data_IF_963089220336
#
_entry.id   IF_963089220336
#
_cell.length_a   1.000
_cell.length_b   1.000
_cell.length_c   1.000
_cell.angle_alpha   90.00
_cell.angle_beta   90.00
_cell.angle_gamma   90.00
#
_symmetry.space_group_name_H-M   'P 1'
#
loop_
_entity.id
_entity.type
_entity.pdbx_description
1 polymer ?
#
# COMPACT_ATOMS: atom_id res chain seq x y z
N UNK A 1 15.05 1.20 4.01
CA UNK A 1 14.22 1.76 3.97
C UNK A 1 13.96 2.72 2.82
N UNK A 2 13.04 3.23 3.00
CA UNK A 2 12.10 3.62 1.92
C UNK A 2 12.31 5.09 1.74
N UNK A 3 12.53 5.82 0.19
CA UNK A 3 12.58 7.22 0.38
C UNK A 3 11.31 7.98 -0.86
N UNK A 4 11.40 9.20 -0.72
CA UNK A 4 10.22 9.75 -2.03
C UNK A 4 11.16 11.08 -2.41
N UNK A 5 11.37 11.07 -4.06
CA UNK A 5 12.53 11.50 -4.40
C UNK A 5 11.44 12.27 -5.49
N UNK A 6 11.72 13.87 -6.12
CA UNK A 6 11.71 14.43 -7.39
C UNK A 6 12.06 13.55 -8.27
N UNK A 7 11.41 13.36 -8.77
CA UNK A 7 11.93 12.62 -10.57
C UNK A 7 11.76 13.84 -12.07
N UNK A 8 10.85 14.82 -11.79
CA UNK A 8 10.18 15.71 -12.53
C UNK A 8 9.44 16.67 -11.57
N UNK A 9 9.25 18.24 -12.06
CA UNK A 9 8.58 19.08 -11.65
C UNK A 9 7.29 18.29 -10.64
N UNK A 10 6.97 18.61 -9.52
CA UNK A 10 5.80 18.56 -9.08
C UNK A 10 5.62 16.92 -8.71
N UNK A 11 6.25 16.01 -9.29
CA UNK A 11 6.22 14.60 -9.42
C UNK A 11 7.06 13.51 -8.68
N UNK A 12 6.62 13.14 -8.00
CA UNK A 12 7.40 12.01 -7.00
C UNK A 12 7.27 10.66 -7.36
N UNK A 13 8.23 9.78 -6.84
CA UNK A 13 8.87 8.71 -6.96
C UNK A 13 9.13 8.00 -5.34
N UNK A 14 8.59 6.85 -5.02
CA UNK A 14 9.49 6.18 -4.13
C UNK A 14 10.55 5.43 -4.43
N UNK A 15 12.05 5.54 -3.63
CA UNK A 15 12.80 4.73 -4.12
C UNK A 15 13.25 3.83 -2.90
N UNK A 16 13.54 2.84 -3.12
CA UNK A 16 14.06 1.44 -2.05
C UNK A 16 15.35 1.35 -1.99
N UNK A 17 16.07 0.80 -0.80
CA UNK A 17 17.19 0.84 -0.52
C UNK A 17 17.88 -0.67 -1.38
N UNK A 18 19.23 -0.94 -1.29
CA UNK A 18 19.83 -2.25 -1.70
C UNK A 18 19.19 -3.29 -1.31
N UNK A 19 18.90 -3.54 0.12
CA UNK A 19 18.33 -4.42 0.94
C UNK A 19 16.40 -4.71 0.46
N UNK A 20 16.15 -4.11 -0.47
CA UNK A 20 14.49 -4.51 -0.57
C UNK A 20 15.06 -5.13 -2.05
N UNK A 21 16.23 -4.52 -3.25
CA UNK A 21 16.43 -5.17 -4.32
C UNK A 21 17.07 -6.66 -4.18
N UNK A 22 17.71 -6.90 -3.11
CA UNK A 22 17.51 -8.29 -2.45
C UNK A 22 16.93 -9.23 -1.95
N UNK A 23 15.84 -8.47 -1.42
CA UNK A 23 14.64 -9.21 -0.24
C UNK A 23 13.47 -9.61 -1.63
N UNK A 24 13.83 -9.27 -2.99
CA UNK A 24 12.73 -9.12 -4.29
C UNK A 24 12.11 -10.27 -5.15
N UNK A 25 12.95 -11.34 -4.91
CA UNK A 25 13.09 -12.67 -4.91
C UNK A 25 12.21 -13.64 -4.07
N UNK A 26 12.24 -13.09 -2.95
CA UNK A 26 11.61 -13.78 -1.48
C UNK A 26 10.51 -13.22 -1.59
N UNK A 27 10.76 -12.25 -2.09
CA UNK A 27 8.84 -11.57 -1.87
C UNK A 27 8.06 -11.71 -3.16
N UNK A 28 8.48 -12.09 -4.60
CA UNK A 28 7.96 -12.68 -4.84
C UNK A 28 7.13 -14.25 -5.34
N UNK A 29 8.07 -15.20 -4.61
CA UNK A 29 7.80 -16.18 -3.99
C UNK A 29 6.55 -16.36 -2.84
N UNK A 30 6.95 -15.61 -2.25
CA UNK A 30 5.82 -15.22 -0.78
C UNK A 30 4.50 -14.96 -1.96
N UNK A 31 4.64 -14.00 -2.44
CA UNK A 31 3.75 -13.95 -3.47
C UNK A 31 2.63 -15.06 -4.11
N UNK A 32 3.58 -15.38 -4.62
CA UNK A 32 3.33 -16.90 -5.77
C UNK A 32 3.00 -17.84 -4.68
N UNK A 33 3.11 -18.20 -3.21
CA UNK A 33 2.45 -19.02 -2.57
C UNK A 33 1.07 -18.84 -1.83
N UNK A 34 1.15 -17.07 -1.96
CA UNK A 34 -0.15 -16.48 -1.27
C UNK A 34 -1.16 -16.84 -2.74
N UNK A 35 -1.02 -16.59 -3.81
CA UNK A 35 -2.02 -16.78 -4.92
C UNK A 35 -2.12 -18.10 -5.23
N UNK A 36 -1.39 -19.15 -4.83
CA UNK A 36 -1.29 -20.84 -5.16
C UNK A 36 -2.82 -20.98 -3.40
N UNK A 37 -2.65 -19.95 -2.87
CA UNK A 37 -3.75 -20.64 -1.65
C UNK A 37 -2.70 -21.11 -0.29
N UNK A 38 -1.48 -21.07 -0.44
CA UNK A 38 -0.21 -21.77 0.56
C UNK A 38 -0.05 -20.62 1.82
N UNK A 39 -1.65 -20.26 2.44
CA UNK A 39 -1.50 -19.09 3.09
C UNK A 39 -0.53 -18.93 3.94
N UNK A 40 -0.07 -20.06 4.61
CA UNK A 40 0.28 -20.33 6.20
C UNK A 40 2.12 -19.78 6.07
N UNK A 41 2.37 -20.92 4.90
CA UNK A 41 3.75 -20.45 4.34
C UNK A 41 4.24 -19.41 3.63
N UNK A 42 2.94 -18.36 3.07
CA UNK A 42 3.13 -16.98 2.37
C UNK A 42 3.24 -16.12 3.61
N UNK A 43 2.63 -15.89 4.62
CA UNK A 43 2.43 -15.67 5.83
C UNK A 43 3.94 -15.97 6.61
N UNK A 44 4.56 -16.95 6.67
CA UNK A 44 5.65 -17.39 7.13
C UNK A 44 7.10 -16.32 6.39
N UNK A 45 7.11 -16.67 5.06
CA UNK A 45 7.99 -15.91 4.21
C UNK A 45 7.76 -14.24 4.13
N UNK A 46 6.47 -13.94 4.46
CA UNK A 46 6.35 -12.10 4.48
C UNK A 46 7.08 -11.71 5.81
N UNK A 47 6.42 -12.84 6.76
CA UNK A 47 7.06 -12.01 8.19
C UNK A 47 8.98 -12.48 8.22
N UNK A 48 9.56 -13.18 7.35
CA UNK A 48 11.00 -12.98 7.21
C UNK A 48 11.46 -12.30 6.55
N UNK A 49 10.82 -11.84 5.79
CA UNK A 49 11.05 -10.19 5.16
C UNK A 49 11.07 -9.30 6.01
N UNK A 50 10.27 -9.25 6.58
CA UNK A 50 9.81 -8.42 7.75
C UNK A 50 10.67 -7.69 8.44
N UNK A 51 11.32 -9.07 8.98
CA UNK A 51 12.96 -8.88 10.07
C UNK A 51 13.84 -8.26 8.99
N UNK A 52 13.62 -8.43 7.94
CA UNK A 52 14.83 -7.29 7.52
C UNK A 52 14.77 -5.93 6.99
N UNK A 53 13.78 -6.18 6.22
CA UNK A 53 13.14 -4.51 6.11
C UNK A 53 11.85 -4.50 6.48
N UNK A 54 11.75 -3.89 7.89
CA UNK A 54 10.47 -3.51 8.80
C UNK A 54 9.54 -2.63 7.99
N UNK A 55 10.22 -1.57 7.27
CA UNK A 55 9.31 -0.55 6.20
C UNK A 55 9.27 -0.90 5.09
N UNK A 56 8.77 -3.02 4.14
CA UNK A 56 8.71 -2.97 3.22
C UNK A 56 6.74 -3.04 3.16
N UNK A 57 6.42 -1.95 2.85
CA UNK A 57 4.95 -1.72 2.15
C UNK A 57 4.34 -2.85 1.71
N UNK A 58 4.27 -3.46 0.62
CA UNK A 58 3.41 -4.27 0.00
C UNK A 58 3.64 -5.46 1.63
N UNK A 59 4.71 -5.85 1.65
CA UNK A 59 4.79 -7.14 3.15
C UNK A 59 3.49 -7.00 3.57
N UNK A 60 3.52 -5.78 4.38
CA UNK A 60 2.52 -5.30 5.52
C UNK A 60 0.94 -5.15 4.72
N UNK A 61 1.16 -4.60 3.14
CA UNK A 61 -0.25 -4.60 2.48
C UNK A 61 -0.96 -6.33 2.71
N UNK A 62 0.30 -7.61 2.35
CA UNK A 62 -0.10 -8.88 2.12
C UNK A 62 -0.48 -9.80 3.63
N UNK A 63 0.41 -8.86 4.59
CA UNK A 63 0.26 -9.54 5.75
C UNK A 63 -1.57 -8.99 6.18
N UNK A 64 -1.66 -7.89 5.66
CA UNK A 64 -2.73 -7.38 6.27
C UNK A 64 -4.07 -7.57 5.35
N UNK A 65 -4.10 -8.15 4.60
CA UNK A 65 -5.05 -9.37 3.49
C UNK A 65 -5.09 -10.56 3.90
N UNK A 66 -4.18 -10.85 4.41
CA UNK A 66 -3.91 -12.01 5.29
C UNK A 66 -4.52 -12.49 6.08
N UNK A 67 -4.44 -11.21 7.32
CA UNK A 67 -5.54 -10.88 8.73
C UNK A 67 -7.23 -10.56 7.83
N UNK A 68 -7.17 -10.06 7.23
CA UNK A 68 -8.67 -9.88 6.72
C UNK A 68 -9.42 -11.34 6.60
N UNK A 69 -8.77 -12.27 5.52
CA UNK A 69 -9.16 -13.47 5.02
C UNK A 69 -9.39 -14.25 6.68
N UNK A 70 -8.40 -13.87 7.18
CA UNK A 70 -8.71 -14.57 8.78
C UNK A 70 -10.09 -14.35 9.15
N UNK A 71 -10.54 -13.14 9.17
CA UNK A 71 -11.61 -12.30 10.35
C UNK A 71 -11.23 -11.45 10.90
N UNK A 72 -9.38 -11.22 10.68
CA UNK A 72 -9.60 -10.70 11.97
C UNK A 72 -9.23 -9.03 11.50
N UNK A 73 -10.20 -8.13 10.80
CA UNK A 73 -10.37 -6.89 10.11
C UNK A 73 -9.41 -5.96 11.17
N UNK A 74 -9.87 -5.97 12.18
CA UNK A 74 -8.77 -5.20 12.96
C UNK A 74 -7.44 -5.05 12.95
N UNK A 75 -6.65 -6.33 13.11
CA UNK A 75 -5.48 -6.55 12.54
C UNK A 75 -5.17 -5.87 11.67
N UNK A 76 -6.05 -6.16 10.42
CA UNK A 76 -5.62 -5.55 8.94
C UNK A 76 -5.80 -3.89 9.02
N UNK A 77 -6.45 -3.50 9.45
CA UNK A 77 -6.43 -2.06 9.61
C UNK A 77 -5.35 -1.29 10.50
N UNK A 78 -4.94 -2.28 11.55
CA UNK A 78 -3.62 -1.59 12.38
C UNK A 78 -2.62 -1.71 10.91
N UNK A 79 -2.81 -3.21 10.23
CA UNK A 79 -1.03 -3.09 9.84
C UNK A 79 -1.26 -2.09 7.84
N UNK A 80 -2.16 -1.98 7.85
CA UNK A 80 -2.27 -0.84 6.69
C UNK A 80 -2.51 0.72 7.06
N UNK A 81 -2.76 1.16 8.72
CA UNK A 81 -2.61 2.15 8.60
C UNK A 81 -1.13 2.23 9.36
N UNK A 82 -0.40 1.21 9.80
CA UNK A 82 0.86 1.06 9.86
C UNK A 82 2.28 1.53 8.46
N UNK A 83 1.78 0.89 7.78
CA UNK A 83 2.12 0.85 6.62
C UNK A 83 2.09 2.10 5.76
N UNK A 84 0.44 3.20 5.98
CA UNK A 84 0.61 4.32 5.45
C UNK A 84 1.29 5.53 5.93
N UNK A 85 1.33 5.30 7.69
CA UNK A 85 2.24 5.87 8.69
C UNK A 85 3.78 6.22 7.79
N UNK A 86 3.68 4.83 7.73
CA UNK A 86 5.40 4.34 7.55
C UNK A 86 6.38 5.03 5.94
N UNK A 87 5.12 5.56 4.91
CA UNK A 87 5.28 5.60 3.72
C UNK A 87 5.17 7.10 3.94
N UNK A 88 4.37 7.56 5.00
CA UNK A 88 4.41 9.45 4.95
C UNK A 88 5.32 9.61 5.29
N UNK A 89 6.27 9.01 6.56
CA UNK A 89 7.27 9.09 7.13
C UNK A 89 8.87 9.64 6.27
N UNK A 90 8.17 8.84 5.03
CA UNK A 90 9.47 9.05 3.77
C UNK A 90 9.24 10.67 3.06
N UNK A 91 8.08 11.26 3.17
CA UNK A 91 7.40 12.34 2.74
C UNK A 91 8.78 13.95 2.78
N UNK A 92 9.63 14.04 2.19
CA UNK A 92 10.17 15.81 2.66
C UNK A 92 9.48 16.45 2.82
N UNK A 93 10.35 17.91 3.65
CA UNK A 93 9.61 18.83 3.95
C UNK A 93 8.87 19.96 2.93
N UNK A 94 9.97 19.64 1.54
CA UNK A 94 9.42 20.62 0.53
C UNK A 94 7.75 19.49 -0.65
N UNK A 95 7.61 18.31 -0.08
CA UNK A 95 6.29 17.92 -0.44
C UNK A 95 4.41 18.42 -0.22
N UNK A 96 4.38 19.45 -0.90
CA UNK A 96 3.02 19.93 -0.75
C UNK A 96 1.53 18.61 -1.08
N UNK A 97 1.16 18.50 -0.43
CA UNK A 97 0.09 17.41 -0.64
C UNK A 97 -1.31 18.67 -1.51
N UNK A 98 -1.61 18.04 -2.67
CA UNK A 98 -2.95 18.88 -3.84
C UNK A 98 -2.15 19.63 -4.50
N UNK A 99 -0.86 19.66 -4.73
CA UNK A 99 0.23 20.25 -5.59
C UNK A 99 1.00 19.00 -6.44
N UNK A 100 1.81 18.54 -5.32
CA UNK A 100 2.48 16.95 -5.74
C UNK A 100 2.20 15.99 -5.96
N UNK A 101 2.74 15.49 -7.19
CA UNK A 101 2.12 13.74 -7.74
C UNK A 101 2.81 12.79 -7.36
N UNK A 102 2.13 11.71 -7.28
CA UNK A 102 2.47 10.45 -6.89
C UNK A 102 1.95 10.31 -7.67
N UNK A 103 2.32 9.57 -8.76
CA UNK A 103 1.34 8.92 -9.63
C UNK A 103 1.60 7.30 -10.02
N UNK A 104 0.57 6.80 -10.02
CA UNK A 104 0.26 5.32 -10.39
C UNK A 104 0.67 4.58 -10.87
N UNK A 105 0.58 5.09 -12.14
CA UNK A 105 1.85 4.63 -13.52
C UNK A 105 3.10 4.13 -13.30
N UNK A 106 3.80 4.96 -12.12
CA UNK A 106 4.80 4.13 -11.87
C UNK A 106 5.22 3.45 -11.18
N UNK A 107 5.35 2.35 -11.26
CA UNK A 107 5.90 1.07 -10.39
C UNK A 107 5.88 1.51 -8.96
N UNK A 108 7.24 2.11 -8.67
CA UNK A 108 7.38 2.14 -7.22
C UNK A 108 6.78 2.86 -6.51
N UNK A 109 5.46 3.42 -6.91
CA UNK A 109 4.36 4.21 -6.20
C UNK A 109 3.42 3.33 -5.64
N UNK A 110 3.12 2.26 -6.10
CA UNK A 110 2.34 1.07 -6.29
C UNK A 110 2.20 0.36 -5.16
N UNK A 111 3.22 0.09 -3.56
CA UNK A 111 3.46 -0.64 -2.90
C UNK A 111 2.32 0.78 -1.84
N UNK A 112 3.24 1.94 -2.31
CA UNK A 112 2.13 3.23 -0.54
C UNK A 112 0.81 2.98 -1.31
N UNK A 113 0.82 3.38 -2.45
CA UNK A 113 -0.85 3.72 -3.05
C UNK A 113 -1.90 2.75 -2.89
N UNK A 114 -1.20 1.41 -2.87
CA UNK A 114 -1.95 0.48 -2.60
C UNK A 114 -2.69 0.12 -0.76
N UNK A 115 -1.37 0.16 0.35
CA UNK A 115 -1.75 0.52 1.13
C UNK A 115 -2.66 1.64 1.73
N UNK A 116 -2.61 2.99 1.35
CA UNK A 116 -3.46 4.26 1.15
C UNK A 116 -4.63 3.98 0.87
N UNK A 117 -5.05 2.85 -0.24
CA UNK A 117 -6.55 2.70 -0.99
C UNK A 117 -7.13 1.33 0.07
N UNK A 118 -6.11 0.27 0.60
CA UNK A 118 -6.62 -0.44 1.23
C UNK A 118 -7.11 -0.23 2.70
N UNK A 119 -6.10 1.03 3.56
CA UNK A 119 -6.52 1.84 4.66
C UNK A 119 -7.86 2.54 4.47
N UNK A 120 -8.16 3.24 3.23
CA UNK A 120 -9.01 4.11 2.93
C UNK A 120 -10.69 3.18 2.75
N UNK A 121 -10.17 1.79 2.56
CA UNK A 121 -11.68 1.08 2.10
C UNK A 121 -11.81 -0.10 3.84
N UNK A 122 -10.77 0.18 4.76
CA UNK A 122 -10.89 -0.23 6.01
C UNK A 122 -11.62 0.10 7.03
N UNK A 123 -10.77 1.91 6.93
CA UNK A 123 -11.78 2.69 7.62
C UNK A 123 -13.33 2.79 7.15
N UNK A 124 -14.13 2.69 6.04
CA UNK A 124 -15.46 2.89 5.57
C UNK A 124 -16.12 1.15 6.24
N UNK A 125 -15.25 0.33 6.38
CA UNK A 125 -16.14 -1.03 6.76
C UNK A 125 -16.07 -0.70 8.67
N UNK A 126 -15.08 0.38 9.01
CA UNK A 126 -15.45 0.35 10.22
C UNK A 126 -16.52 1.18 10.65
N UNK A 127 -17.37 2.06 10.18
CA UNK A 127 -18.12 2.86 9.84
C UNK A 127 -17.53 4.13 10.09
N UNK A 128 -16.61 3.98 9.87
CA UNK A 128 -15.51 5.67 10.18
C UNK A 128 -15.54 6.05 8.82
N UNK A 129 -17.15 6.60 8.14
CA UNK A 129 -17.57 6.79 6.85
C UNK A 129 -16.74 8.41 6.41
N UNK A 130 -16.98 9.46 7.32
CA UNK A 130 -16.31 10.41 7.32
C UNK A 130 -14.81 11.08 7.25
N UNK A 131 -14.11 9.66 8.54
CA UNK A 131 -12.80 9.80 8.26
C UNK A 131 -12.48 9.21 6.51
N UNK A 132 -13.01 7.96 6.08
CA UNK A 132 -12.43 8.07 5.01
C UNK A 132 -12.76 8.72 4.03
N UNK A 133 -14.05 9.41 4.22
CA UNK A 133 -14.26 10.41 2.82
C UNK A 133 -12.92 11.63 3.04
N UNK A 134 -12.57 12.69 4.44
CA UNK A 134 -11.57 12.87 4.49
C UNK A 134 -10.31 12.55 3.77
N UNK A 135 -10.08 11.35 4.50
CA UNK A 135 -8.58 10.31 3.56
C UNK A 135 -8.89 10.92 2.11
N UNK A 136 -9.84 10.23 1.30
CA UNK A 136 -10.16 10.07 0.19
C UNK A 136 -9.76 10.97 -1.05
N UNK A 137 -10.73 12.22 -0.01
CA UNK A 137 -10.36 13.70 -0.31
C UNK A 137 -9.03 14.20 -0.31
N UNK A 138 -8.26 14.09 0.54
CA UNK A 138 -6.87 14.34 0.62
C UNK A 138 -5.76 13.39 -0.04
N UNK A 139 -6.28 12.38 -0.36
CA UNK A 139 -5.65 11.71 -1.50
C UNK A 139 -5.81 11.55 -2.96
N UNK A 140 -7.22 12.45 -3.41
CA UNK A 140 -7.81 12.55 -4.43
C UNK A 140 -6.92 12.09 -6.02
N UNK A 141 -6.18 13.46 -5.33
CA UNK A 141 -5.31 13.69 -6.65
C UNK A 141 -4.04 12.87 -7.44
N UNK A 142 -4.11 11.62 -6.48
CA UNK A 142 -3.09 10.26 -6.62
C UNK A 142 -4.04 9.29 -7.61
N UNK A 143 -5.50 9.74 -7.59
CA UNK A 143 -6.29 8.50 -8.34
C UNK A 143 -7.12 9.45 -9.75
N UNK A 144 -7.26 10.95 -9.68
CA UNK A 144 -8.22 11.15 -10.26
C UNK A 144 -7.73 12.03 -11.65
N UNK A 145 -6.21 12.01 -11.83
CA UNK A 145 -5.64 12.39 -12.76
C UNK A 145 -5.06 10.95 -13.49
N UNK A 146 -4.98 9.71 -13.03
CA UNK A 146 -4.40 8.58 -13.56
C UNK A 146 -5.76 7.51 -13.95
N UNK A 147 -5.36 7.71 -15.83
CA UNK A 147 -6.49 7.48 -16.52
C UNK A 147 -6.67 5.62 -16.01
N UNK A 148 -7.51 5.33 -15.59
CA UNK A 148 -7.50 4.06 -15.28
C UNK A 148 -7.75 3.48 -13.72
N UNK A 149 -7.40 4.41 -13.27
CA UNK A 149 -7.37 3.61 -11.72
C UNK A 149 -8.02 3.91 -11.26
N UNK A 150 -9.33 4.75 -11.28
CA UNK A 150 -10.37 5.12 -10.78
C UNK A 150 -11.95 4.47 -11.39
N UNK A 151 -11.19 3.53 -11.92
CA UNK A 151 -12.28 2.01 -12.87
C UNK A 151 -11.37 1.16 -12.16
N UNK A 152 -9.95 0.87 -11.89
CA UNK A 152 -9.02 -0.21 -11.02
C UNK A 152 -10.00 -0.21 -9.92
N UNK A 153 -9.71 1.04 -9.40
CA UNK A 153 -10.30 0.92 -7.89
C UNK A 153 -11.72 0.61 -7.58
N UNK A 154 -12.23 0.90 -8.69
CA UNK A 154 -13.71 0.61 -8.46
C UNK A 154 -13.99 -1.41 -8.82
N UNK A 155 -13.39 -1.69 -9.75
CA UNK A 155 -13.20 -2.98 -10.07
C UNK A 155 -13.17 -4.02 -9.10
N UNK A 156 -11.89 -3.50 -8.10
CA UNK A 156 -11.59 -3.88 -6.56
C UNK A 156 -13.10 -3.53 -6.04
N UNK A 157 -13.19 -3.08 -5.89
CA UNK A 157 -14.55 -2.65 -4.83
C UNK A 157 -15.79 -3.71 -5.10
N UNK A 158 -16.24 -3.96 -6.40
CA UNK A 158 -17.02 -4.54 -6.79
C UNK A 158 -16.80 -6.45 -6.92
N UNK A 159 -15.89 -6.34 -7.36
CA UNK A 159 -15.10 -8.01 -6.82
C UNK A 159 -14.95 -8.46 -5.42
N UNK A 160 -15.19 -7.75 -4.19
CA UNK A 160 -15.35 -8.15 -2.87
C UNK A 160 -16.77 -8.22 -2.49
N UNK A 161 -17.82 -8.21 -3.13
CA UNK A 161 -19.22 -8.41 -3.37
C UNK A 161 -19.65 -9.57 -3.79
N UNK A 162 -18.74 -10.55 -3.90
CA UNK A 162 -19.28 -11.84 -4.20
C UNK A 162 -18.70 -13.24 -3.57
#
# INVERSE_FOLDING_TARGET
MITLVETYPKEWMFVFSKEFEEALDDFYYACDLYSSGQLKEAEKEFLEILKIIPDHLDVLHYLAMLKEKKGDKEGAFCLWEKAVKLGKKAFPENFEAGKDKIRWSILNNRPFLRCLHAYGLSLLEKGKKDQAYLYWLENKEFWEKTEGAIEWLKSIYTNLHY
#
